data_IF_150570472450
#
_entry.id   IF_150570472450
#
_cell.length_a   1.000
_cell.length_b   1.000
_cell.length_c   1.000
_cell.angle_alpha   90.00
_cell.angle_beta   90.00
_cell.angle_gamma   90.00
#
_symmetry.space_group_name_H-M   'P 1'
#
loop_
_entity.id
_entity.type
_entity.pdbx_description
1 polymer ?
#
# COMPACT_ATOMS: atom_id res chain seq x y z
N UNK A 1 -5.63 6.43 -1.84
CA UNK A 1 -3.97 5.58 -1.78
C UNK A 1 -3.11 6.88 -1.54
N UNK A 2 -2.32 7.04 -0.68
CA UNK A 2 -1.52 8.23 -0.74
C UNK A 2 -0.63 7.57 -1.29
N UNK A 3 0.59 8.90 -1.61
CA UNK A 3 1.74 8.16 -2.48
C UNK A 3 3.19 6.78 -1.63
N UNK A 4 3.32 6.48 -1.61
CA UNK A 4 4.53 5.26 -1.39
C UNK A 4 5.59 6.25 -1.31
N UNK A 5 6.40 6.07 -0.08
CA UNK A 5 8.16 6.94 0.27
C UNK A 5 8.78 6.05 -1.08
N UNK A 6 8.99 5.27 -1.93
CA UNK A 6 9.10 4.44 -3.25
C UNK A 6 9.40 5.12 -4.54
N UNK A 7 7.77 5.27 -4.67
CA UNK A 7 7.27 6.54 -5.62
C UNK A 7 7.70 7.62 -5.54
N UNK A 8 7.93 8.65 -4.14
CA UNK A 8 8.28 9.82 -4.12
C UNK A 8 10.25 10.03 -4.38
N UNK A 9 10.86 8.90 -4.27
CA UNK A 9 12.16 8.80 -4.38
C UNK A 9 12.01 8.50 -5.70
N UNK A 10 11.37 7.79 -6.43
CA UNK A 10 11.54 7.78 -7.98
C UNK A 10 10.61 9.67 -8.62
N UNK A 11 9.83 9.76 -8.01
CA UNK A 11 9.51 10.80 -8.81
C UNK A 11 10.43 11.79 -8.70
N UNK A 12 11.15 12.13 -7.31
CA UNK A 12 12.55 13.09 -7.61
C UNK A 12 13.19 12.53 -7.93
N UNK A 13 13.64 11.32 -8.35
CA UNK A 13 14.72 10.57 -9.54
C UNK A 13 14.77 11.34 -10.45
N UNK A 14 13.15 11.24 -11.10
CA UNK A 14 12.83 11.36 -13.10
C UNK A 14 12.57 12.81 -13.16
N UNK A 15 12.63 13.43 -12.46
CA UNK A 15 11.88 14.92 -11.97
C UNK A 15 13.49 15.44 -12.59
N UNK A 16 13.57 16.59 -13.53
CA UNK A 16 14.77 17.94 -13.48
C UNK A 16 15.02 18.49 -12.60
N UNK A 17 16.41 18.84 -11.92
CA UNK A 17 16.84 19.33 -11.28
C UNK A 17 16.13 20.38 -10.56
N UNK A 18 15.51 21.28 -11.90
CA UNK A 18 14.85 22.58 -11.83
C UNK A 18 13.72 22.40 -11.11
N UNK A 19 12.87 20.99 -11.12
CA UNK A 19 11.98 21.16 -10.15
C UNK A 19 12.27 20.54 -8.89
N UNK A 20 13.41 20.25 -8.06
CA UNK A 20 14.11 20.04 -6.76
C UNK A 20 14.55 21.37 -6.11
N UNK A 21 14.75 21.87 -7.00
CA UNK A 21 15.88 23.18 -6.38
C UNK A 21 14.49 24.54 -6.31
N UNK A 22 13.47 24.19 -7.13
CA UNK A 22 12.47 25.66 -6.94
C UNK A 22 11.11 24.59 -6.41
N UNK A 23 10.90 25.15 -5.31
CA UNK A 23 9.65 25.03 -4.40
C UNK A 23 8.31 24.76 -4.75
N UNK A 24 7.90 26.14 -5.92
CA UNK A 24 7.20 26.80 -5.87
C UNK A 24 6.60 26.12 -7.80
N UNK A 25 7.49 26.15 -8.07
CA UNK A 25 7.50 25.25 -9.71
C UNK A 25 7.22 23.55 -9.15
N UNK A 26 7.83 23.11 -8.20
CA UNK A 26 6.94 21.50 -8.04
C UNK A 26 5.79 21.66 -7.40
N UNK A 27 4.86 22.80 -6.47
CA UNK A 27 4.58 22.91 -5.47
C UNK A 27 2.86 22.79 -7.43
N UNK A 28 3.32 23.95 -8.01
CA UNK A 28 2.66 24.61 -8.92
C UNK A 28 2.12 22.99 -10.10
N UNK A 29 3.25 21.72 -10.60
CA UNK A 29 3.46 21.28 -10.99
C UNK A 29 2.14 20.03 -9.80
N UNK A 30 2.65 19.97 -8.99
CA UNK A 30 1.63 19.08 -7.76
C UNK A 30 0.03 19.39 -8.27
N UNK A 31 0.06 20.51 -7.98
CA UNK A 31 -1.50 21.58 -8.37
C UNK A 31 -1.76 20.64 -9.57
N UNK A 32 -1.46 20.87 -10.72
CA UNK A 32 -1.56 20.35 -12.01
C UNK A 32 -3.06 19.20 -11.88
N UNK A 33 -1.49 18.05 -11.29
CA UNK A 33 -1.83 16.71 -11.21
C UNK A 33 -3.37 16.10 -10.18
N UNK A 34 -2.83 17.09 -9.27
CA UNK A 34 -4.11 17.38 -8.28
C UNK A 34 -5.34 17.77 -8.34
N UNK A 35 -5.44 18.37 -9.13
CA UNK A 35 -6.58 19.70 -9.41
C UNK A 35 -6.98 20.05 -8.57
N UNK A 36 -6.32 21.12 -6.97
CA UNK A 36 -6.78 20.77 -6.01
C UNK A 36 -5.43 22.11 -5.12
N UNK A 37 -5.93 22.66 -5.40
CA UNK A 37 -5.36 24.26 -4.95
C UNK A 37 -4.67 24.00 -3.40
N UNK A 38 -5.06 23.26 -2.61
CA UNK A 38 -5.00 22.85 -1.03
C UNK A 38 -3.19 21.98 -0.99
N UNK A 39 -3.67 21.17 -2.17
CA UNK A 39 -2.46 20.36 -2.02
C UNK A 39 -1.18 21.07 -3.24
N UNK A 40 -0.05 21.28 -1.89
CA UNK A 40 1.28 21.34 -2.70
C UNK A 40 2.65 20.97 -2.35
N UNK A 41 2.38 19.34 -1.80
CA UNK A 41 3.21 18.47 -1.35
C UNK A 41 3.18 17.50 -2.72
N UNK A 42 4.49 16.78 -2.68
CA UNK A 42 4.22 15.38 -3.33
C UNK A 42 4.10 14.53 -2.15
N UNK A 43 3.66 14.83 -1.04
CA UNK A 43 3.19 13.68 -0.21
C UNK A 43 1.57 13.12 -0.43
N UNK A 44 1.09 14.54 -0.93
CA UNK A 44 -0.11 14.82 -1.06
C UNK A 44 -0.99 14.02 -2.47
N UNK A 45 0.01 13.86 -3.04
CA UNK A 45 -0.48 12.83 -4.24
C UNK A 45 -1.18 11.39 -4.18
N UNK A 46 -1.92 11.15 -5.03
CA UNK A 46 -2.78 9.59 -4.51
C UNK A 46 -1.24 8.89 -5.45
N UNK A 47 -1.14 7.28 -5.06
CA UNK A 47 -0.99 6.47 -5.58
C UNK A 47 -0.59 6.21 -7.05
N UNK A 48 -2.13 6.73 -7.58
CA UNK A 48 -1.91 6.59 -9.23
C UNK A 48 -1.28 7.85 -9.59
N UNK A 49 -2.02 9.03 -9.20
CA UNK A 49 -1.55 10.24 -9.82
C UNK A 49 0.00 10.26 -9.56
N UNK A 50 0.63 9.51 -8.43
CA UNK A 50 1.74 9.45 -8.22
C UNK A 50 3.01 8.80 -9.55
N UNK A 51 1.86 7.38 -10.38
CA UNK A 51 2.25 6.91 -11.30
C UNK A 51 1.90 7.41 -12.17
N UNK A 52 0.80 8.21 -12.56
CA UNK A 52 0.84 9.04 -14.21
C UNK A 52 1.75 10.58 -14.00
N UNK A 53 2.49 10.58 -12.87
CA UNK A 53 3.47 11.29 -12.73
C UNK A 53 4.58 11.12 -13.32
N UNK A 54 5.04 9.95 -12.82
CA UNK A 54 6.54 9.26 -13.31
C UNK A 54 6.41 8.87 -14.59
N UNK A 55 5.43 8.48 -15.27
CA UNK A 55 5.14 7.90 -16.49
C UNK A 55 5.19 9.19 -17.59
N UNK A 56 4.73 10.05 -16.86
CA UNK A 56 4.63 11.26 -17.91
C UNK A 56 5.61 11.65 -18.09
N UNK A 57 7.11 11.53 -16.68
CA UNK A 57 8.14 12.15 -17.59
C UNK A 57 9.46 10.95 -17.31
N UNK A 58 9.11 9.86 -17.86
CA UNK A 58 9.35 8.48 -18.29
C UNK A 58 10.35 7.85 -17.69
N UNK A 59 9.62 7.49 -16.48
CA UNK A 59 9.85 6.51 -15.12
C UNK A 59 9.03 5.49 -15.29
N UNK A 60 9.19 4.40 -14.58
CA UNK A 60 8.57 3.47 -14.71
C UNK A 60 7.85 2.96 -13.44
N UNK A 61 6.13 3.47 -14.02
CA UNK A 61 5.50 2.91 -12.85
C UNK A 61 5.56 1.96 -11.86
N UNK A 62 5.05 2.42 -10.35
CA UNK A 62 5.60 1.26 -9.57
C UNK A 62 4.16 0.35 -9.15
N UNK A 63 4.49 -0.98 -8.79
CA UNK A 63 3.59 -1.91 -8.38
C UNK A 63 3.58 -1.55 -7.44
N UNK A 64 2.13 -1.87 -6.73
CA UNK A 64 1.80 -1.63 -5.46
C UNK A 64 1.80 -3.11 -5.02
N UNK A 65 3.59 -3.07 -3.77
CA UNK A 65 4.18 -4.47 -3.54
C UNK A 65 3.25 -5.58 -2.76
N UNK A 66 2.06 -5.75 -3.26
CA UNK A 66 0.92 -6.57 -2.36
C UNK A 66 1.51 -7.91 -1.44
N UNK A 67 2.26 -7.37 -0.62
CA UNK A 67 2.42 -9.05 0.62
C UNK A 67 1.23 -9.41 0.74
N UNK A 68 0.26 -8.88 0.83
CA UNK A 68 -1.13 -9.41 1.31
C UNK A 68 -1.96 -10.21 0.66
N UNK A 69 -1.04 -10.96 -0.92
CA UNK A 69 -1.73 -11.35 -1.53
C UNK A 69 -2.09 -13.03 -1.19
N UNK A 70 -3.45 -13.31 -1.69
CA UNK A 70 -3.24 -14.76 -0.68
C UNK A 70 -3.81 -15.79 -1.78
N UNK A 71 -4.05 -17.07 -1.12
CA UNK A 71 -4.00 -18.07 -2.29
C UNK A 71 -5.41 -18.66 -1.51
N UNK A 72 -6.78 -18.64 -2.45
CA UNK A 72 -7.66 -19.47 -2.03
C UNK A 72 -7.76 -21.12 -1.85
N UNK A 73 -6.30 -21.88 -2.56
CA UNK A 73 -6.21 -22.78 -2.52
C UNK A 73 -5.88 -23.42 -1.38
N UNK A 74 -5.19 -22.37 -0.64
CA UNK A 74 -4.23 -22.69 1.01
C UNK A 74 -5.29 -22.43 1.78
N UNK A 75 -5.44 -23.55 2.75
CA UNK A 75 -6.39 -23.30 3.91
C UNK A 75 -6.01 -22.44 4.88
N UNK A 76 -4.25 -21.98 5.28
CA UNK A 76 -3.89 -21.42 5.80
C UNK A 76 -3.79 -19.79 5.58
N UNK A 77 -4.13 -19.45 4.40
CA UNK A 77 -4.51 -18.47 3.99
C UNK A 77 -5.71 -18.19 4.04
N UNK A 78 -7.14 -19.00 3.35
CA UNK A 78 -8.14 -18.93 4.44
C UNK A 78 -8.39 -18.14 5.23
N UNK A 79 -7.73 -18.82 6.36
CA UNK A 79 -7.71 -18.51 8.25
C UNK A 79 -7.12 -17.11 7.90
N UNK A 80 -5.73 -16.76 7.34
CA UNK A 80 -5.50 -15.58 7.56
C UNK A 80 -6.84 -13.95 7.22
N UNK A 81 -7.73 -14.84 5.97
CA UNK A 81 -8.46 -14.00 5.91
C UNK A 81 -9.83 -13.57 6.49
N UNK A 82 -9.96 -14.84 7.18
CA UNK A 82 -10.97 -14.83 8.33
C UNK A 82 -11.02 -13.83 9.55
N UNK A 83 -9.67 -13.98 9.76
CA UNK A 83 -9.19 -13.51 10.93
C UNK A 83 -9.06 -11.69 10.58
N UNK A 84 -8.39 -11.45 9.22
CA UNK A 84 -8.27 -10.00 9.11
C UNK A 84 -9.95 -9.31 8.79
N UNK A 85 -10.92 -10.27 8.47
CA UNK A 85 -12.42 -10.02 8.57
C UNK A 85 -12.85 -9.86 10.42
N UNK A 86 -12.24 -10.60 11.01
CA UNK A 86 -12.98 -10.66 12.33
C UNK A 86 -12.44 -9.41 13.46
N UNK A 87 -11.21 -9.29 12.84
CA UNK A 87 -10.61 -7.81 13.31
C UNK A 87 -11.36 -6.34 12.53
N UNK A 88 -12.38 -6.40 11.90
CA UNK A 88 -12.84 -5.31 11.10
C UNK A 88 -12.14 -4.48 10.27
N UNK A 89 -10.45 -5.09 9.64
CA UNK A 89 -10.33 -4.90 8.29
C UNK A 89 -10.67 -5.02 7.17
N UNK A 90 -11.93 -4.37 7.04
CA UNK A 90 -12.59 -4.21 5.54
C UNK A 90 -12.81 -2.91 4.72
N UNK A 91 -12.75 -3.46 3.59
CA UNK A 91 -12.52 -2.04 3.08
C UNK A 91 -14.10 -2.34 2.33
N UNK A 92 -14.36 -0.74 1.39
CA UNK A 92 -15.35 -1.53 0.37
C UNK A 92 -15.00 -1.43 -0.86
N UNK A 93 -15.41 -2.88 -1.61
CA UNK A 93 -15.43 -2.99 -2.68
C UNK A 93 -16.71 -2.49 -4.15
N UNK A 94 -16.16 -1.42 -4.76
CA UNK A 94 -17.26 -1.04 -5.70
C UNK A 94 -17.14 -2.17 -6.66
N UNK A 95 -16.01 -3.16 -6.57
CA UNK A 95 -16.82 -4.01 -7.68
C UNK A 95 -17.83 -5.20 -7.17
N UNK A 96 -17.46 -5.76 -5.67
CA UNK A 96 -18.15 -6.78 -5.69
C UNK A 96 -19.76 -5.84 -4.47
N UNK A 97 -19.72 -4.47 -4.52
CA UNK A 97 -20.68 -3.67 -3.89
C UNK A 97 -21.03 -4.26 -2.63
N UNK A 98 -19.57 -4.55 -1.85
CA UNK A 98 -20.06 -4.73 -0.44
C UNK A 98 -18.59 -4.77 0.18
N UNK A 99 -18.23 -4.53 1.43
CA UNK A 99 -17.69 -4.79 2.26
C UNK A 99 -16.49 -6.05 2.21
N UNK A 100 -15.30 -5.88 1.75
CA UNK A 100 -14.05 -7.05 1.95
C UNK A 100 -13.06 -6.76 2.77
N UNK A 101 -12.13 -7.86 3.00
CA UNK A 101 -11.48 -7.27 3.73
C UNK A 101 -10.30 -6.78 3.04
N UNK A 102 -9.70 -5.73 3.90
CA UNK A 102 -8.99 -5.29 3.90
C UNK A 102 -7.55 -5.47 3.75
N UNK A 103 -6.96 -6.25 2.55
CA UNK A 103 -5.62 -7.10 2.42
C UNK A 103 -4.44 -5.92 2.02
N UNK A 104 -4.87 -4.50 1.42
CA UNK A 104 -3.64 -3.59 1.99
C UNK A 104 -3.79 -2.92 3.24
N UNK A 105 -4.65 -2.62 4.21
CA UNK A 105 -3.98 -2.89 5.39
C UNK A 105 -3.37 -4.12 6.14
N UNK A 106 -3.42 -5.32 5.40
CA UNK A 106 -2.77 -6.09 6.11
C UNK A 106 -1.19 -6.39 5.29
N UNK A 107 -1.28 -5.99 4.42
CA UNK A 107 0.81 -5.92 3.66
C UNK A 107 1.03 -4.75 4.54
N UNK A 108 0.20 -3.79 4.76
CA UNK A 108 1.41 -2.78 5.17
C UNK A 108 1.47 -3.13 6.82
N UNK A 109 0.96 -3.97 7.54
CA UNK A 109 1.05 -4.37 8.83
C UNK A 109 1.80 -5.51 8.52
N UNK A 110 2.15 -6.51 7.79
CA UNK A 110 3.31 -7.35 7.39
C UNK A 110 4.61 -6.77 7.36
N UNK A 111 4.78 -5.50 6.35
CA UNK A 111 5.77 -4.66 6.65
C UNK A 111 6.13 -3.91 7.69
N UNK A 112 5.10 -3.74 8.67
CA UNK A 112 5.27 -3.05 10.07
C UNK A 112 6.55 -4.29 10.96
N UNK A 113 6.79 -3.17 11.96
CA UNK A 113 7.45 -3.88 13.56
C UNK A 113 6.71 -4.91 14.17
N UNK A 114 5.53 -4.80 13.99
CA UNK A 114 4.20 -5.74 14.50
C UNK A 114 4.16 -6.85 13.97
N UNK A 115 4.81 -7.28 12.76
CA UNK A 115 4.52 -8.47 12.13
C UNK A 115 5.65 -9.34 12.72
N UNK A 116 5.00 -10.34 13.20
CA UNK A 116 6.29 -11.43 13.32
C UNK A 116 7.44 -11.83 12.44
N UNK A 117 6.72 -12.13 10.99
CA UNK A 117 7.68 -12.31 9.83
C UNK A 117 7.44 -11.30 8.66
N UNK A 118 8.39 -10.57 8.32
CA UNK A 118 8.66 -9.50 7.23
C UNK A 118 8.58 -9.99 5.83
N UNK A 119 7.48 -11.05 5.43
CA UNK A 119 7.59 -11.65 3.97
C UNK A 119 6.51 -11.38 3.54
N UNK A 120 6.31 -11.09 2.15
CA UNK A 120 4.79 -11.46 1.00
C UNK A 120 4.25 -13.10 1.59
N UNK A 121 2.79 -12.70 1.69
CA UNK A 121 1.82 -14.00 2.49
C UNK A 121 2.47 -15.18 1.53
N UNK A 122 2.46 -14.88 0.35
CA UNK A 122 2.59 -16.06 -0.73
C UNK A 122 4.21 -16.65 -0.60
N UNK A 123 5.41 -16.09 -0.56
CA UNK A 123 6.34 -16.32 -0.15
C UNK A 123 7.01 -17.14 1.50
N UNK A 124 5.84 -17.00 2.51
CA UNK A 124 5.76 -17.56 3.58
C UNK A 124 6.06 -19.04 3.35
N UNK A 125 6.77 -20.21 4.03
CA UNK A 125 6.41 -21.51 4.14
C UNK A 125 5.62 -21.62 5.49
N UNK A 126 4.70 -22.47 5.77
CA UNK A 126 4.06 -23.27 6.74
C UNK A 126 3.60 -22.94 8.18
N UNK A 127 5.63 -22.83 8.46
CA UNK A 127 5.50 -22.39 9.80
C UNK A 127 5.55 -20.93 9.83
N UNK A 128 6.20 -20.32 9.31
CA UNK A 128 6.28 -18.53 9.18
C UNK A 128 4.12 -18.24 9.12
N UNK A 129 3.59 -18.90 8.13
CA UNK A 129 2.29 -18.20 8.03
C UNK A 129 1.71 -18.81 9.67
N UNK A 130 2.22 -19.58 10.08
CA UNK A 130 1.26 -19.96 11.43
C UNK A 130 1.63 -18.99 12.23
N UNK A 131 3.01 -18.24 12.42
CA UNK A 131 3.30 -17.46 13.36
C UNK A 131 2.44 -16.44 12.92
N UNK A 132 1.96 -16.24 11.32
CA UNK A 132 1.07 -14.86 11.70
C UNK A 132 -0.68 -15.27 11.92
N UNK A 133 -0.28 -16.30 11.52
CA UNK A 133 -1.88 -16.65 12.45
C UNK A 133 -2.30 -16.64 14.11
N UNK A 134 -1.08 -17.26 14.49
CA UNK A 134 -1.15 -16.95 16.27
C UNK A 134 -0.99 -15.38 16.33
N UNK A 135 -0.31 -14.33 15.91
CA UNK A 135 -0.67 -13.12 15.98
C UNK A 135 -1.83 -12.15 15.79
N UNK A 136 -2.23 -13.02 14.59
CA UNK A 136 -3.71 -12.21 14.04
C UNK A 136 -4.76 -12.41 15.68
N UNK A 137 -4.98 -14.25 15.52
CA UNK A 137 -5.76 -14.63 16.80
C UNK A 137 -5.13 -13.70 18.09
N UNK A 138 -4.12 -13.55 18.38
CA UNK A 138 -3.84 -12.76 19.73
C UNK A 138 -4.41 -11.35 19.85
N UNK A 139 -3.79 -10.65 18.72
CA UNK A 139 -4.48 -9.20 17.71
C UNK A 139 -6.25 -9.63 17.87
N UNK A 140 -7.03 -10.47 17.46
CA UNK A 140 -8.49 -10.85 17.83
C UNK A 140 -8.94 -10.78 19.18
N UNK A 141 -8.69 -11.57 20.33
CA UNK A 141 -8.52 -11.64 21.31
C UNK A 141 -8.37 -11.05 22.18
N UNK A 142 -7.37 -9.72 21.71
CA UNK A 142 -7.01 -8.47 22.94
C UNK A 142 -7.78 -7.43 22.50
N UNK A 143 -9.26 -7.73 21.66
CA UNK A 143 -9.99 -6.45 21.26
C UNK A 143 -11.42 -6.64 22.10
#
# INVERSE_FOLDING_TARGET
MKVTKQQIKVIFAVLPAAYRSDKELCADLIQQFTKDWDKTSTTDLSFKQANELIERFGGKAQTYDHWGKFDFKQTSHRLVLSLVNQMQWQTYSQKYRGMIADMQRFSEWLKSDKSPVKKPLQKMNSKEVSKIIVALENMVASK
#
